data_IF_069825971667
#
_entry.id   IF_069825971667
#
_cell.length_a   1.000
_cell.length_b   1.000
_cell.length_c   1.000
_cell.angle_alpha   90.00
_cell.angle_beta   90.00
_cell.angle_gamma   90.00
#
_symmetry.space_group_name_H-M   'P 1'
#
loop_
_entity.id
_entity.type
_entity.pdbx_description
1 polymer ?
#
# COMPACT_ATOMS: atom_id res chain seq x y z
N UNK A 1 -54.40 75.47 -22.40
CA UNK A 1 -53.06 75.67 -22.87
C UNK A 1 -52.45 74.49 -22.11
N UNK A 2 -52.58 73.00 -22.48
CA UNK A 2 -52.66 72.19 -22.02
C UNK A 2 -50.92 71.43 -22.04
N UNK A 3 -50.09 71.09 -21.40
CA UNK A 3 -48.42 70.92 -21.12
C UNK A 3 -48.60 69.65 -21.23
N UNK A 4 -48.48 68.64 -22.42
CA UNK A 4 -48.21 67.22 -21.88
C UNK A 4 -46.52 66.92 -21.50
N UNK A 5 -46.79 66.68 -20.27
CA UNK A 5 -45.49 65.60 -19.40
C UNK A 5 -45.18 64.42 -19.80
N UNK A 6 -44.61 64.03 -20.54
CA UNK A 6 -43.89 62.70 -20.90
C UNK A 6 -42.78 62.20 -20.05
N UNK A 7 -43.24 60.91 -19.25
CA UNK A 7 -42.82 60.18 -18.29
C UNK A 7 -41.59 59.41 -19.43
N UNK A 8 -40.62 59.58 -19.14
CA UNK A 8 -39.54 58.60 -19.77
C UNK A 8 -39.51 57.32 -18.23
N UNK A 9 -40.15 55.97 -19.11
CA UNK A 9 -39.64 54.87 -17.90
C UNK A 9 -38.24 54.63 -18.19
N UNK A 10 -37.74 54.65 -16.77
CA UNK A 10 -36.00 53.98 -16.59
C UNK A 10 -36.41 52.41 -16.40
N UNK A 11 -36.14 51.27 -17.76
CA UNK A 11 -35.79 50.09 -17.49
C UNK A 11 -34.83 50.01 -16.62
N UNK A 12 -35.21 49.31 -15.46
CA UNK A 12 -34.56 48.38 -14.30
C UNK A 12 -33.85 47.43 -15.12
N UNK A 13 -32.58 47.47 -15.68
CA UNK A 13 -32.17 45.83 -16.11
C UNK A 13 -31.36 44.97 -15.50
N UNK A 14 -32.03 44.20 -14.33
CA UNK A 14 -31.28 43.63 -13.31
C UNK A 14 -30.77 42.58 -14.44
N UNK A 15 -29.39 42.73 -13.79
CA UNK A 15 -28.54 41.40 -14.19
C UNK A 15 -27.92 40.43 -12.96
N UNK A 16 -28.70 39.43 -13.37
CA UNK A 16 -29.06 38.49 -12.48
C UNK A 16 -27.19 37.68 -12.89
N UNK A 17 -26.42 38.10 -12.23
CA UNK A 17 -24.95 37.24 -12.22
C UNK A 17 -25.31 35.89 -11.49
N UNK A 18 -25.33 34.58 -11.82
CA UNK A 18 -25.36 33.64 -11.88
C UNK A 18 -23.46 33.57 -11.09
N UNK A 19 -23.16 33.34 -10.19
CA UNK A 19 -22.14 32.86 -9.66
C UNK A 19 -21.91 31.16 -9.55
N UNK A 20 -21.72 30.72 -10.57
CA UNK A 20 -21.35 29.17 -10.44
C UNK A 20 -20.34 29.54 -9.88
N UNK A 21 -20.41 28.91 -8.79
CA UNK A 21 -19.46 28.46 -7.69
C UNK A 21 -18.98 26.67 -8.20
N UNK A 22 -18.00 26.78 -9.44
CA UNK A 22 -17.72 25.05 -9.12
C UNK A 22 -16.55 25.16 -8.17
N UNK A 23 -17.53 23.74 -7.11
CA UNK A 23 -16.61 23.60 -6.44
C UNK A 23 -15.75 22.52 -6.92
N UNK A 24 -14.78 22.65 -6.92
CA UNK A 24 -13.15 22.35 -6.86
C UNK A 24 -13.23 21.43 -5.93
N UNK A 25 -13.99 19.95 -6.20
CA UNK A 25 -13.50 18.86 -5.31
C UNK A 25 -11.79 18.61 -5.39
N UNK A 26 -11.04 19.08 -4.44
CA UNK A 26 -10.00 19.02 -4.19
C UNK A 26 -9.81 17.07 -4.35
N UNK A 27 -9.90 16.22 -5.02
CA UNK A 27 -9.55 14.91 -4.13
C UNK A 27 -8.27 15.35 -3.69
N UNK A 28 -7.94 15.06 -2.28
CA UNK A 28 -7.15 14.69 -1.72
C UNK A 28 -6.14 13.25 -2.11
N UNK A 29 -5.00 14.29 -3.14
CA UNK A 29 -4.14 12.66 -3.49
C UNK A 29 -3.65 12.10 -2.48
N UNK A 30 -3.94 11.64 -1.47
CA UNK A 30 -3.29 11.27 0.09
C UNK A 30 -2.41 10.04 -0.56
N UNK A 31 -0.76 10.11 -0.72
CA UNK A 31 0.04 8.97 -1.11
C UNK A 31 -0.21 8.26 -0.34
N UNK A 32 0.14 6.44 -1.22
CA UNK A 32 0.22 5.33 -0.14
C UNK A 32 1.66 5.47 0.50
N UNK A 33 0.96 5.14 2.16
CA UNK A 33 1.62 5.34 3.52
C UNK A 33 2.87 3.92 3.00
N UNK A 34 4.21 4.06 2.99
CA UNK A 34 5.17 2.96 2.66
C UNK A 34 5.44 1.25 3.78
N UNK A 35 4.19 1.99 4.57
CA UNK A 35 3.85 0.76 5.64
C UNK A 35 3.05 1.09 6.59
N UNK A 36 2.99 0.63 8.13
CA UNK A 36 2.13 0.51 9.04
C UNK A 36 3.02 1.24 9.94
N UNK A 37 2.42 2.15 10.94
CA UNK A 37 2.88 2.59 12.19
C UNK A 37 4.32 3.02 12.06
N UNK A 38 5.61 3.03 12.81
CA UNK A 38 6.44 3.26 12.22
C UNK A 38 7.33 2.45 11.61
N UNK A 39 6.82 1.20 11.05
CA UNK A 39 7.59 0.71 10.05
C UNK A 39 7.41 0.74 9.33
N UNK A 40 8.51 0.97 7.80
CA UNK A 40 8.25 1.43 6.24
C UNK A 40 9.36 0.65 5.91
N UNK A 41 8.52 0.75 4.53
CA UNK A 41 9.72 -0.05 3.16
C UNK A 41 10.68 0.89 3.12
N UNK A 42 11.96 0.07 2.91
CA UNK A 42 13.30 0.64 3.07
C UNK A 42 13.90 0.74 4.14
N UNK A 43 13.53 0.40 5.21
CA UNK A 43 13.89 0.53 6.68
C UNK A 43 15.45 -0.72 6.22
N UNK A 44 16.46 -0.20 7.03
CA UNK A 44 17.78 -1.52 7.30
C UNK A 44 17.05 -2.29 8.51
N UNK A 45 17.59 -3.92 8.78
CA UNK A 45 17.01 -4.73 9.24
C UNK A 45 17.34 -4.40 10.89
N UNK A 46 18.72 -3.54 10.99
CA UNK A 46 18.39 -2.94 12.48
C UNK A 46 17.50 -1.86 12.52
N UNK A 47 17.05 -1.02 11.82
CA UNK A 47 15.99 0.39 12.01
C UNK A 47 14.59 -0.24 12.08
N UNK A 48 14.55 -1.27 11.55
CA UNK A 48 13.17 -2.51 11.40
C UNK A 48 13.02 -2.95 13.12
N UNK A 49 13.99 -3.70 13.40
CA UNK A 49 14.38 -3.94 14.93
C UNK A 49 13.76 -3.05 15.80
N UNK A 50 14.57 -2.00 15.58
CA UNK A 50 14.25 -1.06 16.46
C UNK A 50 12.67 -0.32 16.73
N UNK A 51 11.94 -0.34 15.17
CA UNK A 51 11.13 0.20 15.42
C UNK A 51 10.12 -0.43 15.67
N UNK A 52 10.01 -1.74 15.68
CA UNK A 52 9.40 -2.97 16.36
C UNK A 52 9.56 -3.28 17.60
N UNK A 53 10.71 -2.60 18.24
CA UNK A 53 10.94 -3.17 19.69
C UNK A 53 10.11 -1.64 20.59
N UNK A 54 9.73 -0.77 19.86
CA UNK A 54 9.57 0.38 20.78
C UNK A 54 7.67 0.31 20.21
N UNK A 55 7.27 -0.42 19.28
CA UNK A 55 5.68 -0.65 19.31
C UNK A 55 5.18 -1.84 19.90
N UNK A 56 5.07 -2.31 20.43
CA UNK A 56 4.29 -2.87 21.60
C UNK A 56 2.97 -4.00 20.54
N UNK A 57 2.75 -3.38 19.40
CA UNK A 57 1.28 -3.77 19.02
C UNK A 57 2.07 -4.95 17.94
N UNK A 58 3.34 -5.28 17.40
CA UNK A 58 3.81 -6.02 16.38
C UNK A 58 4.50 -7.36 17.69
N UNK A 59 4.70 -7.18 18.80
CA UNK A 59 4.74 -8.07 19.81
C UNK A 59 6.49 -8.86 19.45
N UNK A 60 7.29 -8.10 18.89
CA UNK A 60 8.78 -8.26 18.66
C UNK A 60 9.25 -8.77 19.73
N UNK A 61 10.39 -9.59 19.90
CA UNK A 61 10.77 -10.65 20.68
C UNK A 61 12.27 -10.75 20.84
N UNK A 62 12.88 -10.00 19.96
CA UNK A 62 14.24 -10.03 19.58
C UNK A 62 14.94 -10.71 18.47
N UNK A 63 15.98 -11.39 18.36
CA UNK A 63 16.79 -12.02 17.76
C UNK A 63 16.06 -13.27 17.40
N UNK A 64 14.92 -14.05 17.89
CA UNK A 64 14.01 -14.87 18.17
C UNK A 64 13.62 -15.26 16.93
N UNK A 65 12.97 -13.53 16.77
CA UNK A 65 11.93 -13.27 15.85
C UNK A 65 12.70 -13.45 14.26
N UNK A 66 13.81 -12.98 14.42
CA UNK A 66 15.16 -13.24 13.17
C UNK A 66 15.01 -14.68 12.37
N UNK A 67 14.67 -14.55 11.40
CA UNK A 67 15.49 -15.81 10.24
C UNK A 67 15.98 -15.05 9.06
N UNK A 68 17.10 -16.25 8.52
CA UNK A 68 17.57 -16.10 7.16
C UNK A 68 17.38 -16.89 6.75
N UNK A 69 16.55 -16.36 5.05
CA UNK A 69 15.94 -17.04 4.20
C UNK A 69 16.87 -17.66 3.10
N UNK A 70 16.83 -18.62 2.27
CA UNK A 70 17.31 -19.24 1.19
C UNK A 70 17.94 -17.98 0.49
N UNK A 71 18.81 -17.54 -0.03
CA UNK A 71 19.38 -16.41 -0.77
C UNK A 71 20.42 -15.82 0.21
N UNK A 72 21.16 -15.23 -1.05
CA UNK A 72 22.38 -14.12 -0.01
C UNK A 72 21.46 -12.92 0.17
N UNK A 73 21.99 -12.77 1.38
CA UNK A 73 21.39 -11.09 2.10
C UNK A 73 20.09 -11.56 2.54
N UNK A 74 19.02 -12.30 2.50
CA UNK A 74 17.57 -12.51 2.64
C UNK A 74 17.38 -12.95 4.41
N UNK A 75 16.55 -11.60 4.56
CA UNK A 75 16.05 -11.58 6.25
C UNK A 75 14.45 -11.59 6.36
N UNK A 76 14.14 -12.38 7.33
CA UNK A 76 12.70 -12.54 7.24
C UNK A 76 12.74 -12.12 9.08
N UNK A 77 11.41 -11.18 9.67
CA UNK A 77 11.43 -10.44 10.87
C UNK A 77 9.84 -11.44 10.94
N UNK A 78 9.82 -12.44 11.79
CA UNK A 78 8.61 -12.79 11.83
C UNK A 78 8.23 -12.55 13.19
N UNK A 79 6.97 -11.97 13.74
CA UNK A 79 6.51 -11.61 15.11
C UNK A 79 5.04 -12.39 15.22
N UNK A 80 4.67 -12.86 16.49
CA UNK A 80 3.05 -12.70 16.68
C UNK A 80 2.88 -10.93 17.51
N UNK A 81 1.88 -10.77 16.46
CA UNK A 81 1.09 -9.56 16.91
C UNK A 81 0.55 -9.42 18.10
N UNK A 82 -0.27 -8.38 18.67
CA UNK A 82 -1.19 -8.07 19.74
C UNK A 82 -2.31 -7.60 19.08
N UNK A 83 -3.33 -7.70 19.82
CA UNK A 83 -4.33 -7.01 19.35
C UNK A 83 -5.40 -7.49 18.49
N UNK A 84 -5.46 -6.59 17.42
CA UNK A 84 -5.14 -6.72 15.52
C UNK A 84 -4.46 -7.27 15.05
N UNK A 85 -3.24 -8.05 15.05
CA UNK A 85 -2.39 -8.54 14.71
C UNK A 85 -1.93 -10.00 14.86
N UNK A 86 -2.86 -11.05 14.59
CA UNK A 86 -2.44 -12.38 14.46
C UNK A 86 -0.27 -12.67 14.43
N UNK A 87 -0.36 -12.16 13.76
CA UNK A 87 1.24 -12.60 12.94
C UNK A 87 1.35 -11.17 11.70
N UNK A 88 3.17 -10.70 12.16
CA UNK A 88 3.16 -9.94 11.28
C UNK A 88 4.85 -10.11 10.54
N UNK A 89 5.04 -10.14 8.56
CA UNK A 89 5.98 -11.05 8.68
C UNK A 89 6.77 -9.03 7.66
N UNK A 90 8.39 -9.22 7.94
CA UNK A 90 8.65 -8.13 7.67
C UNK A 90 10.18 -8.97 6.61
N UNK A 91 9.95 -8.51 5.51
CA UNK A 91 11.23 -9.44 4.54
C UNK A 91 12.10 -8.36 3.74
N UNK A 92 13.13 -8.57 4.03
CA UNK A 92 14.55 -7.67 3.61
C UNK A 92 15.06 -8.62 2.66
N UNK A 93 15.62 -8.00 1.86
CA UNK A 93 16.55 -8.51 0.84
C UNK A 93 17.94 -7.39 0.77
N UNK A 94 19.07 -7.62 0.99
CA UNK A 94 20.18 -6.45 0.78
C UNK A 94 20.38 -5.74 2.09
N UNK A 95 19.46 -6.28 2.91
CA UNK A 95 19.36 -5.13 4.63
C UNK A 95 18.04 -4.33 3.83
N UNK A 96 17.38 -4.04 2.86
CA UNK A 96 16.33 -3.58 2.75
C UNK A 96 15.00 -4.09 2.57
N UNK A 97 14.15 -3.87 4.04
CA UNK A 97 12.78 -3.77 3.87
C UNK A 97 11.76 -4.01 2.62
N UNK A 98 11.70 -4.63 1.80
CA UNK A 98 10.67 -4.63 0.56
C UNK A 98 9.60 -5.66 0.87
N UNK A 99 8.83 -6.38 2.10
CA UNK A 99 7.67 -6.22 2.11
C UNK A 99 7.27 -6.17 3.40
N UNK A 100 6.47 -6.12 3.70
CA UNK A 100 5.19 -6.52 5.34
C UNK A 100 4.37 -6.87 5.26
N UNK A 101 4.01 -7.97 5.72
CA UNK A 101 2.82 -8.70 5.45
C UNK A 101 2.17 -8.72 7.04
N UNK A 102 0.99 -7.81 6.98
CA UNK A 102 0.19 -7.86 8.72
C UNK A 102 -1.02 -8.66 8.57
N UNK A 103 -0.87 -10.19 8.83
CA UNK A 103 -2.43 -10.68 9.71
C UNK A 103 -2.80 -10.30 10.46
N UNK A 104 -4.20 -9.40 10.25
CA UNK A 104 -5.11 -9.09 11.13
C UNK A 104 -5.73 -9.92 11.46
N UNK A 105 -6.31 -9.60 12.76
CA UNK A 105 -6.82 -10.53 13.73
C UNK A 105 -8.31 -11.08 13.36
N UNK A 106 -9.17 -11.80 12.99
CA UNK A 106 -10.67 -12.18 12.41
C UNK A 106 -11.77 -11.58 13.37
N UNK A 107 -11.05 -11.45 14.15
CA UNK A 107 -11.97 -11.73 15.45
C UNK A 107 -11.68 -10.24 16.33
N UNK A 108 -11.41 -9.40 15.98
CA UNK A 108 -11.18 -8.04 16.36
C UNK A 108 -12.04 -6.78 15.21
N UNK A 109 -11.12 -7.18 14.15
CA UNK A 109 -11.81 -6.57 12.90
C UNK A 109 -12.20 -7.70 11.81
N UNK A 110 -13.49 -7.11 10.98
CA UNK A 110 -13.33 -7.77 9.40
C UNK A 110 -13.12 -6.88 8.24
N UNK A 111 -12.96 -7.61 7.31
CA UNK A 111 -12.53 -7.52 5.71
C UNK A 111 -13.64 -6.35 5.39
N UNK A 112 -14.56 -6.24 5.70
CA UNK A 112 -15.29 -5.11 5.02
C UNK A 112 -15.20 -3.63 5.61
N UNK A 113 -14.97 -4.13 6.84
CA UNK A 113 -14.57 -2.68 7.85
C UNK A 113 -13.15 -2.09 7.22
N UNK A 114 -11.94 -2.92 6.82
CA UNK A 114 -10.65 -2.41 6.72
C UNK A 114 -11.08 -2.22 5.21
N UNK A 115 -11.42 -2.87 4.50
CA UNK A 115 -11.77 -2.06 3.03
C UNK A 115 -12.69 -1.21 2.86
N UNK A 116 -13.39 -0.68 3.69
CA UNK A 116 -14.34 0.69 3.92
C UNK A 116 -13.32 1.80 4.35
N UNK A 117 -12.23 1.23 5.32
CA UNK A 117 -11.96 2.35 6.28
C UNK A 117 -9.82 2.89 4.84
N UNK A 118 -9.95 2.03 4.12
CA UNK A 118 -9.07 1.87 3.48
C UNK A 118 -9.43 2.72 2.38
N UNK A 119 -10.40 2.28 1.62
CA UNK A 119 -11.17 3.28 0.84
C UNK A 119 -11.62 5.09 1.17
N UNK A 120 -11.93 5.05 2.36
CA UNK A 120 -12.38 6.42 2.77
C UNK A 120 -10.83 7.18 3.07
N UNK A 121 -9.69 6.85 3.25
CA UNK A 121 -8.86 7.34 3.30
C UNK A 121 -7.50 7.39 1.94
N UNK A 122 -7.79 6.23 1.18
CA UNK A 122 -6.71 6.13 -0.18
C UNK A 122 -7.49 5.98 -1.17
N UNK A 123 -8.91 6.41 -1.55
CA UNK A 123 -10.23 6.10 -2.38
C UNK A 123 -10.00 4.70 -2.47
N UNK A 124 -10.76 4.35 -3.90
CA UNK A 124 -11.26 3.06 -4.45
C UNK A 124 -9.68 2.30 -4.95
N UNK A 125 -9.71 1.09 -4.87
CA UNK A 125 -8.39 0.45 -5.18
C UNK A 125 -8.59 0.54 -6.24
N UNK A 126 -7.26 0.58 -7.54
CA UNK A 126 -6.79 0.12 -8.66
C UNK A 126 -7.13 -1.01 -9.37
N UNK A 127 -6.96 -2.05 -8.69
CA UNK A 127 -7.62 -2.98 -8.75
C UNK A 127 -8.52 -4.01 -7.96
N UNK A 128 -9.16 -4.63 -8.39
CA UNK A 128 -10.75 -5.40 -7.72
C UNK A 128 -10.62 -6.73 -7.69
N UNK A 129 -10.12 -7.87 -7.02
CA UNK A 129 -10.70 -9.36 -7.35
C UNK A 129 -11.19 -9.74 -5.97
N UNK A 130 -11.95 -10.97 -6.41
CA UNK A 130 -12.69 -11.96 -5.21
C UNK A 130 -11.43 -12.30 -3.76
N UNK A 131 -10.11 -12.37 -4.41
CA UNK A 131 -9.49 -12.67 -3.65
C UNK A 131 -8.34 -11.03 -2.85
N UNK A 132 -8.17 -10.26 -3.76
CA UNK A 132 -7.67 -9.00 -3.23
C UNK A 132 -8.15 -8.11 -3.61
N UNK A 133 -7.55 -6.50 -3.19
CA UNK A 133 -7.62 -5.64 -3.64
C UNK A 133 -6.47 -4.52 -3.86
N UNK A 134 -6.56 -4.19 -4.17
CA UNK A 134 -4.71 -3.01 -4.42
C UNK A 134 -4.52 -1.94 -4.60
N UNK A 135 -4.22 -1.17 -3.95
CA UNK A 135 -3.98 0.40 -3.96
C UNK A 135 -1.98 0.72 -4.51
N UNK A 136 -2.06 1.11 -5.30
CA UNK A 136 -1.02 1.22 -6.01
C UNK A 136 -0.54 3.06 -5.71
N UNK A 137 1.16 3.63 -5.69
CA UNK A 137 1.13 4.72 -5.96
C UNK A 137 2.71 4.22 -5.71
N UNK A 138 3.28 5.09 -6.95
CA UNK A 138 5.05 5.01 -7.14
C UNK A 138 5.74 3.80 -7.23
N UNK A 139 5.96 3.36 -6.88
CA UNK A 139 6.94 2.20 -6.25
C UNK A 139 6.38 1.38 -5.03
N UNK A 140 4.92 1.55 -4.69
CA UNK A 140 4.47 1.37 -3.69
C UNK A 140 3.22 0.23 -4.24
N UNK A 141 3.23 -0.99 -3.94
CA UNK A 141 1.73 -1.38 -3.70
C UNK A 141 0.91 -1.62 -2.01
N UNK A 142 -0.10 -1.30 -2.00
CA UNK A 142 -0.51 -1.91 -0.54
C UNK A 142 -2.07 -2.59 -1.27
N UNK A 143 -2.18 -4.09 -0.70
CA UNK A 143 -2.90 -5.04 -0.56
C UNK A 143 -3.86 -4.97 0.25
N UNK A 144 -5.34 -5.39 0.51
CA UNK A 144 -6.02 -5.95 1.31
C UNK A 144 -6.47 -7.39 0.43
N UNK A 145 -5.92 -8.42 1.07
CA UNK A 145 -5.77 -9.57 0.67
C UNK A 145 -7.01 -10.14 1.65
N UNK A 146 -7.93 -11.96 1.12
CA UNK A 146 -8.37 -12.34 1.78
C UNK A 146 -7.74 -14.04 2.57
N UNK A 147 -7.99 -13.97 3.51
CA UNK A 147 -8.85 -13.72 4.61
C UNK A 147 -8.73 -12.53 5.25
N UNK A 148 -8.08 -11.86 5.74
CA UNK A 148 -7.60 -10.91 6.41
C UNK A 148 -6.14 -10.17 6.57
N UNK A 149 -5.46 -10.32 5.13
CA UNK A 149 -4.38 -9.69 4.96
C UNK A 149 -3.70 -8.69 4.22
N UNK A 150 -3.11 -7.55 4.86
CA UNK A 150 -2.82 -5.88 4.48
C UNK A 150 -1.29 -6.36 3.96
N UNK A 151 -0.63 -5.54 2.92
CA UNK A 151 0.32 -6.04 2.71
C UNK A 151 0.90 -4.87 1.69
N UNK A 152 2.64 -4.67 2.44
CA UNK A 152 3.07 -3.41 1.39
C UNK A 152 4.04 -3.86 0.75
N UNK A 153 4.46 -3.61 -0.36
CA UNK A 153 5.38 -4.42 -1.10
C UNK A 153 5.81 -2.79 -2.29
N UNK A 154 7.23 -3.09 -1.82
CA UNK A 154 8.26 -2.45 -2.73
C UNK A 154 8.57 -3.15 -4.62
N UNK A 155 7.55 -2.43 -5.31
CA UNK A 155 7.13 -2.95 -6.22
C UNK A 155 8.92 -3.24 -7.34
N UNK A 156 9.67 -2.51 -6.77
CA UNK A 156 10.86 -2.27 -8.28
C UNK A 156 11.81 -3.56 -7.54
N UNK A 157 11.87 -3.67 -5.96
CA UNK A 157 12.71 -5.05 -5.32
C UNK A 157 12.16 -6.40 -5.52
N UNK A 158 10.58 -6.14 -5.81
CA UNK A 158 9.81 -7.44 -5.71
C UNK A 158 10.13 -7.74 -7.27
N UNK A 159 10.46 -6.89 -8.15
CA UNK A 159 10.52 -7.07 -9.65
C UNK A 159 11.75 -7.30 -9.80
N UNK A 160 12.57 -7.22 -9.46
CA UNK A 160 14.36 -7.49 -9.29
C UNK A 160 14.52 -8.96 -9.24
N UNK A 161 13.90 -9.13 -7.66
CA UNK A 161 13.91 -10.24 -7.19
C UNK A 161 12.89 -11.50 -8.31
N UNK A 162 12.21 -10.88 -9.01
CA UNK A 162 11.28 -12.30 -9.64
C UNK A 162 12.14 -12.12 -11.08
N UNK A 163 12.30 -10.83 -11.36
CA UNK A 163 13.69 -11.44 -12.75
C UNK A 163 14.80 -12.00 -12.50
N UNK A 164 15.58 -11.85 -11.52
CA UNK A 164 16.91 -12.80 -10.94
C UNK A 164 16.52 -14.10 -11.03
N UNK A 165 15.10 -14.74 -10.16
CA UNK A 165 14.60 -15.70 -9.36
C UNK A 165 14.50 -16.57 -11.13
N UNK A 166 13.79 -15.96 -12.27
CA UNK A 166 13.85 -16.52 -13.48
C UNK A 166 14.77 -17.17 -14.12
N UNK A 167 15.85 -15.48 -14.52
CA UNK A 167 17.23 -16.12 -14.69
C UNK A 167 18.07 -17.43 -14.41
N UNK A 168 18.12 -17.26 -12.75
CA UNK A 168 18.53 -18.50 -12.40
C UNK A 168 17.81 -19.85 -12.51
N UNK A 169 16.46 -19.94 -12.71
CA UNK A 169 15.71 -21.25 -12.93
C UNK A 169 16.02 -21.36 -14.40
N UNK A 170 15.89 -20.35 -15.42
CA UNK A 170 16.29 -20.54 -17.30
C UNK A 170 17.89 -21.20 -17.16
N UNK A 171 18.75 -20.64 -16.06
CA UNK A 171 20.04 -21.54 -16.12
C UNK A 171 20.68 -22.60 -15.60
N UNK A 172 19.35 -22.98 -14.74
CA UNK A 172 19.45 -24.55 -14.25
C UNK A 172 19.12 -25.15 -15.20
N UNK A 173 17.65 -24.70 -15.89
CA UNK A 173 16.76 -25.93 -16.66
C UNK A 173 18.08 -26.45 -18.27
N UNK A 174 18.70 -25.21 -18.56
CA UNK A 174 20.19 -25.05 -19.83
C UNK A 174 21.20 -25.83 -19.46
N UNK A 175 21.46 -26.02 -18.00
CA UNK A 175 22.58 -26.82 -17.18
C UNK A 175 21.84 -28.24 -17.06
N UNK A 176 21.22 -28.62 -17.10
CA UNK A 176 20.42 -29.83 -16.69
C UNK A 176 20.07 -30.23 -18.27
N UNK A 177 19.34 -29.66 -18.77
CA UNK A 177 19.40 -30.21 -20.30
C UNK A 177 20.66 -30.56 -20.77
N UNK A 178 21.16 -29.72 -21.03
CA UNK A 178 23.14 -30.08 -21.35
C UNK A 178 23.46 -31.24 -20.82
N UNK A 179 23.20 -30.98 -19.25
CA UNK A 179 23.65 -33.00 -19.38
C UNK A 179 23.07 -34.23 -19.54
N UNK A 180 21.82 -33.61 -19.87
CA UNK A 180 20.93 -34.95 -20.11
C UNK A 180 21.42 -35.40 -21.77
N UNK A 181 21.17 -34.40 -22.29
CA UNK A 181 22.26 -34.54 -24.11
C UNK A 181 23.66 -35.31 -23.99
N UNK A 182 24.53 -35.02 -23.09
CA UNK A 182 25.68 -35.73 -22.68
C UNK A 182 26.03 -36.94 -22.42
N UNK A 183 24.68 -37.30 -21.85
CA UNK A 183 24.35 -39.44 -21.62
C UNK A 183 24.60 -39.80 -22.72
#
# INVERSE_FOLDING_TARGET
MIVKRRFVGKGLVMVILFFSMAWLVVAADTALPGGYGSVVLGMSVDTAKNALQEDPAYGYRGDRDVSLLPGENRVLISTNGVLFFDECWFQFDKDRLYIITLNLNEEQVDYASVFKSLCNKYGQPDSLSPKKSEWRDGAVIMSLERPLTLKYTDERVFQELQESSNVEFTKEERTRQSFLESL
#
